data_IF_876824508810
#
_entry.id   IF_876824508810
#
_cell.length_a   1.000
_cell.length_b   1.000
_cell.length_c   1.000
_cell.angle_alpha   90.00
_cell.angle_beta   90.00
_cell.angle_gamma   90.00
#
_symmetry.space_group_name_H-M   'P 1'
#
loop_
_entity.id
_entity.type
_entity.pdbx_description
1 polymer ?
#
# COMPACT_ATOMS: atom_id res chain seq x y z
N UNK A 1 28.70 20.13 15.12
CA UNK A 1 27.64 20.10 14.18
C UNK A 1 26.68 18.56 15.36
N UNK A 2 25.73 18.39 15.06
CA UNK A 2 25.00 17.08 15.59
C UNK A 2 24.74 16.03 14.45
N UNK A 3 24.78 14.49 15.09
CA UNK A 3 24.48 13.82 13.87
C UNK A 3 23.30 13.36 13.98
N UNK A 4 22.75 12.87 12.65
CA UNK A 4 21.29 12.89 12.53
C UNK A 4 21.74 11.25 11.58
N UNK A 5 20.59 10.42 11.81
CA UNK A 5 20.56 8.98 11.09
C UNK A 5 19.08 9.24 10.87
N UNK A 6 19.12 8.98 9.37
CA UNK A 6 17.51 8.28 8.63
C UNK A 6 17.74 6.95 8.05
N UNK A 7 16.57 6.52 8.61
CA UNK A 7 16.62 4.76 8.20
C UNK A 7 15.56 4.11 7.59
N UNK A 8 15.30 3.37 6.73
CA UNK A 8 14.38 2.60 6.40
C UNK A 8 14.60 1.51 5.71
N UNK A 9 13.48 0.44 5.88
CA UNK A 9 13.43 -1.21 5.21
C UNK A 9 13.29 -1.19 3.78
N UNK A 10 14.46 -1.47 2.57
CA UNK A 10 14.15 -1.74 1.52
C UNK A 10 13.06 -3.13 1.38
N UNK A 11 12.01 -2.53 0.10
CA UNK A 11 10.29 -3.79 0.55
C UNK A 11 10.89 -4.88 -0.27
N UNK A 12 10.48 -5.89 0.25
CA UNK A 12 10.52 -7.63 -0.96
C UNK A 12 9.90 -7.55 -1.99
N UNK A 13 10.22 -6.42 -3.02
CA UNK A 13 9.08 -6.78 -4.42
C UNK A 13 9.90 -6.61 -5.44
N UNK A 14 11.33 -6.89 -5.23
CA UNK A 14 12.58 -7.10 -6.48
C UNK A 14 11.95 -7.90 -7.07
N UNK A 15 11.11 -9.49 -6.66
CA UNK A 15 10.46 -10.12 -7.55
C UNK A 15 9.14 -9.53 -7.76
N UNK A 16 8.87 -8.33 -8.46
CA UNK A 16 7.48 -7.92 -8.76
C UNK A 16 6.44 -7.83 -7.53
N UNK A 17 5.43 -6.82 -7.91
CA UNK A 17 4.36 -6.95 -7.01
C UNK A 17 3.36 -7.18 -7.75
N UNK A 18 2.32 -8.35 -6.88
CA UNK A 18 1.45 -8.82 -7.34
C UNK A 18 -0.08 -7.84 -6.57
N UNK A 19 -0.52 -7.64 -7.33
CA UNK A 19 -2.34 -6.46 -6.27
C UNK A 19 -3.28 -6.91 -6.72
N UNK A 20 -4.08 -6.40 -5.89
CA UNK A 20 -5.40 -6.99 -5.66
C UNK A 20 -6.38 -5.77 -5.50
N UNK A 21 -7.14 -5.21 -6.45
CA UNK A 21 -8.24 -4.41 -5.47
C UNK A 21 -10.01 -5.29 -5.33
N UNK A 22 -9.82 -5.04 -4.20
CA UNK A 22 -11.22 -6.08 -4.18
C UNK A 22 -12.13 -4.65 -3.80
N UNK A 23 -13.06 -4.21 -4.73
CA UNK A 23 -14.03 -3.55 -4.58
C UNK A 23 -15.64 -3.67 -4.39
N UNK A 24 -16.03 -2.95 -3.46
CA UNK A 24 -17.52 -3.45 -3.15
C UNK A 24 -17.97 -2.17 -4.06
N UNK A 25 -19.30 -3.17 -5.12
CA UNK A 25 -20.02 -3.28 -5.99
C UNK A 25 -21.25 -2.90 -5.25
N UNK A 26 -21.91 -2.62 -3.99
CA UNK A 26 -22.55 -2.26 -3.98
C UNK A 26 -23.57 -0.98 -4.19
N UNK A 27 -25.69 -0.93 -4.39
CA UNK A 27 -25.72 0.44 -5.16
C UNK A 27 -25.20 1.60 -4.54
N UNK A 28 -24.76 1.71 -3.24
CA UNK A 28 -23.94 2.71 -2.38
C UNK A 28 -23.18 3.53 -3.02
N UNK A 29 -22.09 2.31 -3.62
CA UNK A 29 -20.97 2.61 -4.19
C UNK A 29 -20.41 2.92 -5.71
N UNK A 30 -22.10 3.50 -6.14
CA UNK A 30 -22.04 4.15 -7.39
C UNK A 30 -21.69 5.60 -7.51
N UNK A 31 -22.01 6.29 -6.24
CA UNK A 31 -21.15 7.22 -6.15
C UNK A 31 -19.79 7.59 -6.15
N UNK A 32 -19.24 6.28 -6.38
CA UNK A 32 -17.75 6.51 -5.76
C UNK A 32 -16.63 5.64 -7.25
N UNK A 33 -17.77 5.34 -8.35
CA UNK A 33 -16.83 4.47 -9.00
C UNK A 33 -15.96 5.19 -9.82
N UNK A 34 -16.05 6.64 -10.41
CA UNK A 34 -15.30 7.22 -11.07
C UNK A 34 -13.79 7.52 -10.04
N UNK A 35 -13.90 7.84 -8.77
CA UNK A 35 -12.65 7.67 -7.38
C UNK A 35 -11.99 6.54 -7.55
N UNK A 36 -12.74 5.55 -7.84
CA UNK A 36 -12.30 3.86 -7.86
C UNK A 36 -10.86 4.07 -9.17
N UNK A 37 -11.27 4.43 -10.28
CA UNK A 37 -10.94 3.95 -11.56
C UNK A 37 -9.60 5.07 -11.16
N UNK A 38 -9.93 6.24 -10.79
CA UNK A 38 -8.91 7.46 -10.94
C UNK A 38 -7.56 7.12 -9.95
N UNK A 39 -8.25 6.51 -8.67
CA UNK A 39 -7.35 5.85 -8.19
C UNK A 39 -6.22 4.58 -8.52
N UNK A 40 -7.16 3.81 -9.41
CA UNK A 40 -6.53 2.38 -10.19
C UNK A 40 -5.23 3.19 -10.99
N UNK A 41 -5.92 4.37 -11.83
CA UNK A 41 -5.19 4.63 -12.28
C UNK A 41 -3.77 5.50 -12.08
N UNK A 42 -4.39 6.02 -10.74
CA UNK A 42 -3.07 6.91 -10.11
C UNK A 42 -1.59 5.96 -9.54
N UNK A 43 -2.57 4.06 -9.37
CA UNK A 43 -1.55 3.65 -8.79
C UNK A 43 -0.26 3.40 -9.91
N UNK A 44 -1.32 2.63 -11.14
CA UNK A 44 -0.84 2.90 -12.06
C UNK A 44 0.75 3.11 -12.84
N UNK A 45 0.38 4.57 -12.66
CA UNK A 45 1.12 5.59 -12.95
C UNK A 45 2.07 5.99 -11.73
N UNK A 46 2.03 5.17 -10.74
CA UNK A 46 2.66 5.64 -9.39
C UNK A 46 4.02 4.17 -9.55
N UNK A 47 3.67 3.28 -10.08
CA UNK A 47 4.43 2.09 -10.05
C UNK A 47 5.93 1.86 -10.93
N UNK A 48 6.40 1.26 -10.46
CA UNK A 48 7.75 0.69 -12.03
C UNK A 48 7.27 0.57 -12.93
N UNK A 49 8.26 0.62 -13.84
CA UNK A 49 7.46 0.39 -15.42
C UNK A 49 7.52 -0.66 -15.83
N UNK A 50 8.28 -1.61 -14.75
CA UNK A 50 7.54 -2.87 -15.09
C UNK A 50 7.80 -4.16 -13.58
N UNK A 51 7.46 -5.49 -14.17
CA UNK A 51 6.80 -6.10 -12.49
C UNK A 51 6.16 -6.15 -11.57
N UNK A 52 5.15 -5.04 -11.97
CA UNK A 52 3.41 -5.50 -11.17
C UNK A 52 2.59 -5.75 -12.39
N UNK A 53 1.68 -6.79 -11.39
CA UNK A 53 0.41 -6.93 -12.00
C UNK A 53 -0.94 -6.72 -10.96
N UNK A 54 -1.64 -6.10 -11.45
CA UNK A 54 -3.07 -5.72 -10.63
C UNK A 54 -4.59 -6.31 -11.21
N UNK A 55 -4.71 -7.03 -10.62
CA UNK A 55 -6.24 -7.51 -10.18
C UNK A 55 -7.40 -6.63 -9.95
N UNK A 56 -8.48 -6.69 -10.18
CA UNK A 56 -9.59 -6.20 -10.22
C UNK A 56 -10.59 -7.54 -10.17
N UNK A 57 -11.30 -7.46 -8.54
CA UNK A 57 -12.84 -8.19 -8.23
C UNK A 57 -13.23 -7.19 -7.12
N UNK A 58 -14.52 -8.14 -6.86
CA UNK A 58 -15.38 -7.21 -5.97
C UNK A 58 -15.22 -7.86 -4.85
N UNK A 59 -15.63 -7.21 -3.43
CA UNK A 59 -15.73 -7.93 -1.80
C UNK A 59 -16.77 -9.60 -1.93
N UNK A 60 -17.24 -9.74 -3.01
CA UNK A 60 -18.82 -10.58 -3.08
C UNK A 60 -17.45 -11.97 -3.50
N UNK A 61 -17.91 -12.71 -2.22
CA UNK A 61 -17.21 -14.46 -2.13
C UNK A 61 -17.31 -15.01 -4.14
N UNK A 62 -18.74 -15.10 -4.29
CA UNK A 62 -18.43 -15.87 -5.39
C UNK A 62 -18.54 -14.94 -6.42
N UNK A 63 -17.81 -14.05 -6.30
CA UNK A 63 -17.61 -13.52 -7.60
C UNK A 63 -16.22 -13.66 -7.59
N UNK A 64 -15.14 -12.66 -6.74
CA UNK A 64 -13.86 -13.25 -6.71
C UNK A 64 -13.36 -14.50 -6.73
N UNK A 65 -14.12 -15.65 -5.89
CA UNK A 65 -14.37 -17.36 -6.79
C UNK A 65 -13.93 -17.56 -8.30
N UNK A 66 -14.63 -16.48 -8.86
CA UNK A 66 -15.34 -16.83 -10.48
C UNK A 66 -14.32 -15.93 -11.28
N UNK A 67 -13.87 -15.05 -10.90
CA UNK A 67 -13.28 -13.83 -11.45
C UNK A 67 -12.24 -14.63 -12.91
N UNK A 68 -12.43 -14.59 -13.67
CA UNK A 68 -11.21 -14.81 -14.81
C UNK A 68 -10.90 -13.37 -15.36
N UNK A 69 -10.64 -12.45 -15.17
CA UNK A 69 -9.97 -11.46 -15.99
C UNK A 69 -8.82 -11.33 -16.04
N UNK A 70 -8.17 -11.46 -16.87
CA UNK A 70 -6.71 -11.29 -16.60
C UNK A 70 -6.04 -9.97 -15.96
N UNK A 71 -4.96 -9.82 -15.26
CA UNK A 71 -4.65 -8.35 -14.33
C UNK A 71 -4.18 -7.28 -15.56
N UNK A 72 -4.03 -6.12 -14.88
CA UNK A 72 -3.28 -5.04 -15.62
C UNK A 72 -2.23 -5.41 -15.43
N UNK A 73 -1.10 -4.92 -16.76
CA UNK A 73 -0.09 -5.01 -16.35
C UNK A 73 0.77 -3.18 -17.29
N UNK A 74 1.93 -3.54 -16.81
CA UNK A 74 2.68 -2.30 -17.05
C UNK A 74 2.19 -2.08 -18.95
N UNK A 75 1.85 -0.58 -19.16
CA UNK A 75 1.69 -0.42 -20.43
C UNK A 75 0.06 -0.43 -20.45
N UNK A 76 -0.61 -1.11 -19.80
CA UNK A 76 -2.21 -0.93 -19.89
C UNK A 76 -2.58 0.95 -19.55
N UNK A 77 -3.43 1.11 -19.88
CA UNK A 77 -4.08 1.93 -20.55
C UNK A 77 -5.45 2.26 -19.45
N UNK A 78 -5.74 3.58 -18.94
CA UNK A 78 -6.92 4.02 -17.73
C UNK A 78 -8.13 3.35 -18.68
N UNK A 79 -8.64 3.40 -19.93
CA UNK A 79 -9.58 2.82 -21.02
C UNK A 79 -9.61 1.19 -20.29
N UNK A 80 -8.43 0.28 -20.25
CA UNK A 80 -8.62 -0.97 -19.87
C UNK A 80 -8.89 -1.08 -18.35
N UNK A 81 -8.08 -0.45 -17.30
CA UNK A 81 -8.99 -0.20 -16.04
C UNK A 81 -10.66 -0.09 -16.02
N UNK A 82 -11.09 0.72 -16.65
CA UNK A 82 -12.63 0.93 -16.87
C UNK A 82 -12.99 0.09 -16.99
N UNK A 83 -12.56 -1.13 -18.41
CA UNK A 83 -13.21 -2.21 -18.65
C UNK A 83 -13.24 -3.49 -17.76
N UNK A 84 -11.83 -3.21 -17.11
CA UNK A 84 -11.77 -4.74 -16.36
C UNK A 84 -12.47 -4.13 -14.72
N UNK A 85 -12.94 -2.72 -14.47
CA UNK A 85 -13.75 -2.35 -13.46
C UNK A 85 -15.37 -2.71 -13.89
N UNK A 86 -15.77 -2.60 -15.15
CA UNK A 86 -16.99 -2.72 -15.14
C UNK A 86 -17.40 -4.05 -15.32
N UNK A 87 -16.10 -5.07 -15.78
CA UNK A 87 -16.11 -6.47 -16.39
C UNK A 87 -16.56 -7.21 -14.97
N UNK A 88 -16.22 -6.87 -13.41
CA UNK A 88 -15.95 -7.38 -12.07
C UNK A 88 -17.69 -7.52 -11.87
N UNK A 89 -18.56 -7.45 -12.11
CA UNK A 89 -20.11 -7.59 -12.11
C UNK A 89 -20.39 -6.82 -11.04
N UNK A 90 -21.89 -6.27 -10.72
CA UNK A 90 -22.29 -5.96 -9.25
C UNK A 90 -22.86 -7.27 -8.02
N UNK A 91 -21.96 -6.56 -6.90
CA UNK A 91 -23.06 -7.38 -6.05
C UNK A 91 -23.20 -6.50 -4.83
N UNK A 92 -23.84 -6.73 -3.11
CA UNK A 92 -24.05 -6.05 -2.16
C UNK A 92 -23.93 -6.59 -1.34
N UNK A 93 -22.45 -7.17 -1.04
CA UNK A 93 -21.71 -8.17 -0.17
C UNK A 93 -20.25 -7.37 0.00
N UNK A 94 -20.73 -6.69 1.40
CA UNK A 94 -19.34 -6.52 2.12
C UNK A 94 -18.12 -7.45 2.32
N UNK A 95 -17.90 -8.71 2.06
CA UNK A 95 -17.39 -9.41 2.72
C UNK A 95 -15.69 -10.04 2.19
N UNK A 96 -14.87 -8.42 2.39
CA UNK A 96 -13.56 -8.66 1.63
C UNK A 96 -12.72 -9.45 2.04
N UNK A 97 -12.76 -9.64 3.53
CA UNK A 97 -11.66 -11.10 3.90
C UNK A 97 -12.08 -12.29 3.76
N UNK A 98 -13.35 -12.75 3.31
CA UNK A 98 -13.71 -13.81 2.14
C UNK A 98 -13.71 -14.08 0.98
N UNK A 99 -13.96 -13.02 0.54
CA UNK A 99 -13.30 -12.19 -0.95
C UNK A 99 -11.75 -13.08 -1.51
N UNK A 100 -11.48 -11.61 -1.08
CA UNK A 100 -9.31 -11.72 -1.17
C UNK A 100 -9.48 -13.89 -0.41
N UNK A 101 -9.70 -14.37 0.26
CA UNK A 101 -9.45 -15.67 0.44
C UNK A 101 -9.97 -17.10 -0.80
N UNK A 102 -11.05 -16.36 -1.31
CA UNK A 102 -11.68 -16.99 -2.35
C UNK A 102 -10.65 -16.40 -3.78
N UNK A 103 -9.98 -15.18 -3.98
CA UNK A 103 -9.64 -15.15 -4.59
C UNK A 103 -8.13 -15.78 -4.74
N UNK A 104 -7.54 -15.43 -4.17
CA UNK A 104 -6.18 -16.16 -3.90
C UNK A 104 -6.01 -17.66 -4.03
N UNK A 105 -7.30 -18.28 -3.19
CA UNK A 105 -6.82 -19.64 -2.76
C UNK A 105 -7.91 -20.98 -3.48
N UNK A 106 -9.03 -20.35 -3.73
CA UNK A 106 -10.15 -21.03 -4.13
C UNK A 106 -10.27 -20.85 -6.04
N UNK A 107 -9.90 -19.74 -6.20
CA UNK A 107 -9.75 -19.36 -7.70
C UNK A 107 -8.59 -19.93 -8.39
N UNK A 108 -8.73 -21.02 -9.36
CA UNK A 108 -7.94 -21.57 -9.82
C UNK A 108 -7.17 -21.06 -11.25
N UNK A 109 -8.37 -19.97 -11.98
CA UNK A 109 -7.56 -19.43 -12.80
C UNK A 109 -6.82 -18.22 -12.02
N UNK A 110 -7.00 -17.93 -10.97
CA UNK A 110 -5.92 -16.67 -10.70
C UNK A 110 -4.69 -16.98 -10.39
N UNK A 111 -4.91 -18.33 -9.71
CA UNK A 111 -3.24 -19.10 -9.66
C UNK A 111 -2.55 -19.27 -11.08
N UNK A 112 -2.76 -19.11 -12.17
CA UNK A 112 -2.13 -19.35 -13.27
C UNK A 112 -1.03 -18.05 -13.47
N UNK A 113 -1.60 -17.01 -12.60
CA UNK A 113 -0.88 -15.65 -12.87
C UNK A 113 -0.42 -14.93 -11.89
N UNK A 114 -1.09 -15.52 -10.71
CA UNK A 114 -0.18 -14.92 -9.24
C UNK A 114 1.23 -15.40 -8.91
N UNK A 115 2.09 -14.68 -8.68
CA UNK A 115 3.47 -14.78 -8.66
C UNK A 115 3.82 -15.49 -6.82
N UNK A 116 3.75 -16.62 -6.52
CA UNK A 116 4.54 -17.05 -5.12
C UNK A 116 6.01 -16.44 -4.66
N UNK A 117 6.39 -16.12 -5.66
CA UNK A 117 7.55 -14.81 -5.56
C UNK A 117 7.70 -13.75 -4.92
N UNK A 118 6.32 -12.87 -5.54
CA UNK A 118 6.09 -11.65 -5.63
C UNK A 118 5.58 -11.57 -4.27
N UNK A 119 5.54 -9.82 -3.91
CA UNK A 119 5.04 -9.26 -2.96
C UNK A 119 3.66 -8.96 -3.00
N UNK A 120 2.61 -8.83 -2.24
CA UNK A 120 1.41 -8.91 -2.39
C UNK A 120 0.69 -8.05 -1.40
N UNK A 121 0.10 -7.22 -2.68
CA UNK A 121 -1.10 -5.43 -2.12
C UNK A 121 -2.44 -6.05 -2.49
N UNK A 122 -3.41 -5.89 -1.03
CA UNK A 122 -4.10 -5.78 -1.37
C UNK A 122 -4.77 -4.63 -0.90
N UNK A 123 -5.79 -4.22 -2.07
CA UNK A 123 -6.34 -2.77 -1.48
C UNK A 123 -8.20 -3.25 -1.20
N UNK A 124 -8.84 -2.95 -0.33
CA UNK A 124 -9.87 -2.52 0.01
C UNK A 124 -10.70 -1.62 -0.38
N UNK A 125 -11.79 -1.60 -1.30
CA UNK A 125 -12.39 -0.52 -1.18
C UNK A 125 -14.47 -0.63 -1.49
N UNK A 126 -14.92 -0.31 0.16
CA UNK A 126 -16.15 -0.14 0.61
C UNK A 126 -16.40 1.47 1.17
N UNK A 127 -17.80 1.56 1.06
CA UNK A 127 -18.60 2.73 1.80
C UNK A 127 -19.04 1.76 3.38
N UNK A 128 -19.29 0.75 3.32
CA UNK A 128 -19.68 -0.43 4.50
C UNK A 128 -18.33 -0.57 5.29
N UNK A 129 -18.75 -1.66 6.73
CA UNK A 129 -17.57 -2.25 7.31
C UNK A 129 -17.65 -3.84 6.86
N UNK A 130 -16.27 -4.16 7.04
CA UNK A 130 -16.35 -5.37 6.64
C UNK A 130 -17.36 -6.45 7.12
N UNK A 131 -17.53 -7.33 6.78
CA UNK A 131 -19.19 -8.30 7.08
C UNK A 131 -18.48 -9.97 6.85
N UNK A 132 -17.86 -10.09 6.78
CA UNK A 132 -16.83 -11.46 6.50
C UNK A 132 -17.55 -12.51 7.49
N UNK A 133 -18.30 -13.66 7.39
CA UNK A 133 -18.56 -14.62 8.11
C UNK A 133 -18.27 -16.76 8.43
N UNK A 134 -17.68 -16.45 6.89
CA UNK A 134 -16.54 -17.71 6.88
C UNK A 134 -15.86 -17.92 7.92
N UNK A 135 -15.62 -19.12 8.23
CA UNK A 135 -14.62 -19.99 8.85
C UNK A 135 -13.51 -20.03 7.61
N UNK A 136 -12.45 -19.98 7.73
CA UNK A 136 -11.21 -20.18 6.71
C UNK A 136 -10.38 -21.49 7.62
N UNK A 137 -10.88 -22.48 7.09
CA UNK A 137 -10.62 -23.66 7.76
C UNK A 137 -8.99 -23.81 7.63
N UNK A 138 -8.17 -23.70 8.39
CA UNK A 138 -8.28 -23.79 9.63
C UNK A 138 -8.10 -22.17 10.87
N UNK A 139 -8.59 -21.10 9.92
CA UNK A 139 -8.86 -20.25 9.98
C UNK A 139 -10.45 -19.67 10.29
N UNK A 140 -10.80 -18.95 11.70
CA UNK A 140 -12.12 -18.38 12.01
C UNK A 140 -12.50 -17.13 10.92
N UNK A 141 -13.60 -16.38 10.89
CA UNK A 141 -13.78 -15.37 10.11
C UNK A 141 -13.45 -14.02 11.32
N UNK A 142 -12.70 -14.38 12.30
CA UNK A 142 -12.12 -13.18 12.93
C UNK A 142 -10.92 -12.41 12.40
N UNK A 143 -10.92 -11.19 12.76
CA UNK A 143 -9.80 -10.39 12.34
C UNK A 143 -8.83 -10.53 12.80
N UNK A 144 -7.83 -11.22 13.78
CA UNK A 144 -6.75 -12.15 14.27
C UNK A 144 -6.69 -13.01 13.62
N UNK A 145 -7.76 -13.71 12.84
CA UNK A 145 -7.27 -15.10 11.97
C UNK A 145 -7.41 -14.89 10.67
N UNK A 146 -7.51 -13.59 10.25
CA UNK A 146 -7.32 -13.11 8.94
C UNK A 146 -6.40 -12.73 8.87
N UNK A 147 -5.79 -11.56 9.79
CA UNK A 147 -4.53 -11.20 9.79
C UNK A 147 -3.22 -12.28 9.84
N UNK A 148 -3.43 -13.30 10.88
CA UNK A 148 -2.51 -14.59 11.01
C UNK A 148 -2.89 -15.25 9.31
N UNK A 149 -3.60 -15.28 9.04
CA UNK A 149 -3.47 -16.09 7.71
C UNK A 149 -2.86 -14.92 5.95
N UNK A 150 -3.23 -14.24 6.24
CA UNK A 150 -2.59 -12.93 5.26
C UNK A 150 -1.23 -12.78 5.56
N UNK A 151 -0.63 -12.89 6.36
CA UNK A 151 0.61 -12.32 6.47
C UNK A 151 1.52 -13.77 6.52
N UNK A 152 0.60 -14.69 5.91
CA UNK A 152 1.66 -16.34 5.71
C UNK A 152 1.31 -16.35 3.99
N UNK A 153 0.75 -15.46 3.43
CA UNK A 153 0.38 -15.52 2.02
C UNK A 153 1.51 -15.61 1.02
N UNK A 154 2.37 -14.22 1.49
CA UNK A 154 4.03 -14.04 0.41
C UNK A 154 4.72 -13.79 1.84
N UNK A 155 6.21 -14.09 0.93
CA UNK A 155 7.34 -13.14 1.92
C UNK A 155 6.68 -11.58 2.58
N UNK A 156 6.30 -11.08 1.50
CA UNK A 156 5.71 -9.76 2.14
C UNK A 156 4.37 -9.24 1.54
N UNK A 157 3.81 -9.19 2.47
CA UNK A 157 2.20 -8.31 2.26
C UNK A 157 1.95 -7.17 2.81
N UNK A 158 0.95 -6.84 1.62
CA UNK A 158 0.78 -5.31 2.23
C UNK A 158 -0.91 -5.38 2.04
N UNK A 159 -1.39 -4.07 3.16
CA UNK A 159 -2.81 -3.88 3.03
C UNK A 159 -3.17 -2.62 2.71
N UNK A 160 -3.80 -1.95 2.25
CA UNK A 160 -4.43 -0.38 2.22
C UNK A 160 -6.04 -0.81 1.79
N UNK A 161 -6.55 -0.01 2.35
CA UNK A 161 -7.85 0.82 2.47
C UNK A 161 -8.31 1.79 2.25
N UNK A 162 -9.57 2.02 1.00
CA UNK A 162 -10.26 2.93 0.99
C UNK A 162 -11.49 3.08 1.76
N UNK A 163 -12.07 3.74 2.85
CA UNK A 163 -12.79 3.26 3.71
C UNK A 163 -13.80 4.73 4.25
N UNK A 164 -15.10 4.18 4.87
CA UNK A 164 -15.04 5.78 5.46
C UNK A 164 -14.45 5.66 6.98
N UNK A 165 -14.25 6.26 7.39
CA UNK A 165 -13.42 6.93 8.72
C UNK A 165 -14.27 7.36 9.44
N UNK A 166 -15.49 7.94 9.57
CA UNK A 166 -16.10 9.03 10.22
C UNK A 166 -17.08 7.84 11.15
N UNK A 167 -16.97 8.61 12.21
CA UNK A 167 -17.40 7.40 12.84
C UNK A 167 -19.11 8.13 13.16
N UNK A 168 -19.44 8.96 12.62
CA UNK A 168 -20.57 9.76 12.53
C UNK A 168 -21.32 9.62 10.80
N UNK A 169 -22.65 9.19 10.90
CA UNK A 169 -23.48 9.52 9.65
C UNK A 169 -23.02 10.63 8.86
N UNK A 170 -23.10 10.54 7.57
CA UNK A 170 -22.44 11.33 6.62
C UNK A 170 -22.94 10.49 5.23
N UNK A 171 -22.69 11.68 4.57
CA UNK A 171 -23.53 11.26 2.47
C UNK A 171 -22.97 10.44 2.16
N UNK A 172 -21.43 10.46 2.03
CA UNK A 172 -20.24 9.27 1.02
C UNK A 172 -20.32 8.28 1.34
N UNK A 173 -21.32 7.54 2.52
CA UNK A 173 -21.07 6.13 3.15
C UNK A 173 -23.06 5.81 3.26
N UNK A 174 -23.09 4.51 2.81
CA UNK A 174 -24.11 4.40 3.03
C UNK A 174 -24.34 4.00 4.81
N UNK A 175 -25.79 4.92 5.28
CA UNK A 175 -26.21 5.01 6.51
C UNK A 175 -26.47 4.09 7.19
N UNK A 176 -26.13 2.88 7.17
CA UNK A 176 -27.11 1.36 8.39
C UNK A 176 -25.83 1.78 9.69
N UNK A 177 -26.79 1.95 10.62
CA UNK A 177 -26.13 1.98 11.91
C UNK A 177 -25.58 0.63 12.39
N UNK A 178 -23.81 1.35 12.29
CA UNK A 178 -23.20 0.28 12.84
C UNK A 178 -22.44 -0.81 12.06
N UNK A 179 -22.58 -0.08 10.70
CA UNK A 179 -21.72 -0.36 9.49
C UNK A 179 -21.51 0.51 8.39
N UNK A 180 -21.63 1.79 8.44
CA UNK A 180 -20.68 3.01 7.95
C UNK A 180 -19.29 3.36 7.97
N UNK A 181 -18.43 2.42 9.54
CA UNK A 181 -16.96 3.01 9.27
C UNK A 181 -16.65 2.03 9.42
N UNK A 182 -15.67 1.64 8.23
CA UNK A 182 -14.84 0.74 7.77
C UNK A 182 -13.57 0.09 8.95
N UNK A 183 -14.20 -0.30 10.00
CA UNK A 183 -13.29 -0.23 11.25
C UNK A 183 -12.34 -1.73 10.83
N UNK A 184 -13.29 -2.92 10.73
CA UNK A 184 -12.60 -4.22 10.57
C UNK A 184 -11.65 -3.88 9.50
N UNK A 185 -11.67 -2.87 8.29
CA UNK A 185 -11.15 -3.10 6.95
C UNK A 185 -9.48 -2.39 7.59
N UNK A 186 -9.81 -1.12 8.71
CA UNK A 186 -8.75 -0.38 9.03
C UNK A 186 -7.69 -1.04 10.17
N UNK A 187 -8.31 -1.13 10.94
CA UNK A 187 -7.69 -2.37 12.14
C UNK A 187 -6.73 -3.89 11.31
N UNK A 188 -7.43 -4.11 10.31
CA UNK A 188 -6.38 -4.94 9.29
C UNK A 188 -4.77 -4.50 8.85
N UNK A 189 -5.69 -3.52 7.74
CA UNK A 189 -4.62 -2.57 7.50
C UNK A 189 -3.73 -2.33 8.30
N UNK A 190 -3.99 -1.78 9.81
CA UNK A 190 -3.08 -0.98 11.11
C UNK A 190 -2.21 -2.20 11.13
N UNK A 191 -2.94 -3.43 11.09
CA UNK A 191 -1.81 -4.67 11.70
C UNK A 191 -1.08 -4.86 10.83
N UNK A 192 -0.71 -4.55 9.20
CA UNK A 192 0.40 -4.73 8.77
C UNK A 192 1.08 -3.25 8.36
N UNK A 193 1.25 -2.22 8.89
CA UNK A 193 1.56 -0.55 8.77
C UNK A 193 1.16 -0.48 7.39
N UNK A 194 0.28 -0.38 6.76
CA UNK A 194 -0.55 -0.21 5.69
C UNK A 194 -1.38 1.57 5.36
N UNK A 195 -2.00 1.80 4.64
CA UNK A 195 -2.53 3.15 4.23
C UNK A 195 -4.04 2.83 4.52
N UNK A 196 -4.48 3.76 5.21
CA UNK A 196 -5.91 4.20 5.30
C UNK A 196 -6.55 5.44 4.64
N UNK A 197 -7.07 5.15 4.00
CA UNK A 197 -7.41 6.34 2.65
C UNK A 197 -9.05 6.55 2.90
N UNK A 198 -9.46 8.04 3.37
CA UNK A 198 -11.01 8.30 3.25
C UNK A 198 -11.66 8.17 2.41
N UNK A 199 -12.68 7.35 2.01
CA UNK A 199 -13.33 7.14 1.07
C UNK A 199 -14.31 8.67 0.55
N UNK A 200 -14.40 9.77 2.04
CA UNK A 200 -15.18 10.78 1.43
C UNK A 200 -14.64 11.47 0.83
N UNK A 201 -12.75 11.40 1.12
CA UNK A 201 -12.08 12.24 0.31
C UNK A 201 -12.31 12.83 -0.90
N UNK A 202 -12.62 13.90 -1.64
CA UNK A 202 -12.37 14.15 -2.66
C UNK A 202 -11.31 13.77 -3.94
N UNK A 203 -10.35 13.47 -3.50
CA UNK A 203 -9.00 13.04 -3.88
C UNK A 203 -8.35 11.48 -2.81
N UNK A 204 -8.05 11.09 -3.72
CA UNK A 204 -7.65 9.80 -3.08
C UNK A 204 -6.25 9.67 -3.40
N UNK A 205 -5.35 10.60 -4.26
CA UNK A 205 -4.48 10.22 -5.15
C UNK A 205 -3.21 10.03 -3.94
N UNK A 206 -3.03 10.99 -3.00
CA UNK A 206 -2.32 11.34 -2.11
C UNK A 206 -1.80 9.76 -1.18
N UNK A 207 -3.07 8.94 -0.95
CA UNK A 207 -3.27 8.13 -0.24
C UNK A 207 -2.95 6.50 -1.06
N UNK A 208 -3.45 6.82 -2.28
CA UNK A 208 -3.07 5.51 -3.00
C UNK A 208 -1.78 5.73 -3.38
N UNK A 209 -0.81 6.95 -3.32
CA UNK A 209 0.43 7.03 -3.79
C UNK A 209 1.43 6.54 -2.98
N UNK A 210 0.59 6.59 -1.24
CA UNK A 210 1.14 6.09 0.27
C UNK A 210 2.00 4.64 0.34
N UNK A 211 0.42 3.53 0.07
CA UNK A 211 -0.43 2.61 -0.61
C UNK A 211 0.94 1.96 -1.50
N UNK A 212 1.32 2.69 -2.54
CA UNK A 212 2.16 2.15 -3.72
C UNK A 212 3.26 2.39 -3.21
N UNK A 213 4.39 3.63 -2.52
CA UNK A 213 4.85 3.36 -2.49
C UNK A 213 6.10 2.68 -1.18
N UNK A 214 4.90 1.84 -0.51
CA UNK A 214 5.42 0.97 0.56
C UNK A 214 5.42 -0.62 -0.58
N UNK A 215 4.93 -0.55 -1.67
CA UNK A 215 5.54 -1.62 -2.14
C UNK A 215 6.47 -1.30 -3.61
N UNK A 216 6.86 -0.22 -3.58
CA UNK A 216 7.98 0.37 -4.31
C UNK A 216 9.45 0.38 -4.24
N UNK A 217 10.87 -0.07 -4.23
CA UNK A 217 12.22 -0.27 -4.21
C UNK A 217 12.45 1.17 -4.13
N UNK A 218 12.89 1.16 -3.17
CA UNK A 218 13.59 2.69 -2.65
C UNK A 218 14.70 2.96 -3.52
N UNK A 219 14.54 3.42 -4.55
CA UNK A 219 15.54 4.42 -5.82
C UNK A 219 16.28 5.63 -5.04
N UNK A 220 15.33 5.99 -4.24
CA UNK A 220 15.75 7.53 -3.82
C UNK A 220 15.10 7.70 -1.77
N UNK A 221 15.67 8.47 -1.14
CA UNK A 221 15.17 8.66 0.16
C UNK A 221 15.19 10.14 0.59
N UNK A 222 14.68 10.73 0.74
CA UNK A 222 14.50 12.21 1.16
C UNK A 222 15.23 12.26 2.47
N UNK A 223 16.15 13.37 3.16
CA UNK A 223 16.41 13.12 4.16
C UNK A 223 15.40 14.19 5.16
N UNK A 224 15.34 13.52 6.09
CA UNK A 224 15.12 14.44 7.53
C UNK A 224 15.33 15.95 7.65
N UNK A 225 17.19 15.89 7.12
CA UNK A 225 17.60 17.86 7.57
C UNK A 225 18.62 17.57 6.81
N UNK A 226 18.81 19.15 6.07
CA UNK A 226 20.16 19.20 5.25
C UNK A 226 21.65 19.07 6.07
N UNK A 227 22.09 18.24 5.56
CA UNK A 227 23.16 17.48 5.40
C UNK A 227 24.36 18.52 4.77
N UNK A 228 25.81 18.30 5.93
CA UNK A 228 27.05 18.72 5.90
C UNK A 228 27.32 17.87 4.59
N UNK A 229 27.45 18.08 3.26
CA UNK A 229 27.28 16.75 2.25
C UNK A 229 28.53 16.03 2.22
N UNK A 230 29.61 16.18 2.65
CA UNK A 230 30.54 15.49 2.41
C UNK A 230 30.73 14.38 4.30
N UNK A 231 30.17 14.57 4.75
CA UNK A 231 29.65 14.18 5.71
C UNK A 231 28.83 13.05 5.95
N UNK A 232 28.16 12.72 4.50
CA UNK A 232 26.79 11.36 4.24
C UNK A 232 27.49 10.19 4.42
N UNK A 233 27.37 9.22 5.18
CA UNK A 233 27.61 7.74 4.99
C UNK A 233 26.02 7.23 4.81
N UNK A 234 26.34 6.06 3.72
CA UNK A 234 25.22 5.03 3.90
C UNK A 234 25.95 3.45 4.22
N UNK A 235 24.89 3.11 5.27
CA UNK A 235 24.98 1.83 5.64
C UNK A 235 23.70 0.57 4.94
N UNK A 236 23.92 -0.24 4.47
CA UNK A 236 23.25 -1.38 3.78
C UNK A 236 23.43 -2.69 4.88
N UNK A 237 22.57 -2.70 5.88
CA UNK A 237 22.82 -4.30 7.35
C UNK A 237 23.73 -3.89 7.56
N UNK A 238 23.99 -2.74 7.93
CA UNK A 238 25.20 -2.77 9.11
C UNK A 238 26.67 -2.25 8.21
N UNK A 239 27.08 -2.45 7.00
CA UNK A 239 27.70 -2.84 6.06
C UNK A 239 27.86 -1.12 5.38
N UNK A 240 28.89 -0.26 5.47
CA UNK A 240 29.14 0.79 4.84
C UNK A 240 28.90 0.39 3.20
N UNK A 241 27.87 1.27 2.57
CA UNK A 241 27.44 1.10 1.22
C UNK A 241 28.86 1.90 0.03
N UNK A 242 29.25 1.73 -0.98
CA UNK A 242 30.63 2.17 -1.78
C UNK A 242 29.64 3.59 -2.21
N UNK A 243 30.44 4.59 -1.62
CA UNK A 243 30.53 6.34 -2.42
C UNK A 243 29.95 6.45 -3.46
N UNK A 244 30.60 5.23 -4.77
CA UNK A 244 30.12 5.11 -6.03
C UNK A 244 28.50 4.47 -6.19
N UNK A 245 28.08 3.76 -5.23
CA UNK A 245 26.76 3.38 -5.60
C UNK A 245 25.63 4.31 -5.36
N UNK A 246 25.99 5.28 -4.66
CA UNK A 246 24.78 6.66 -4.56
C UNK A 246 25.62 8.27 -4.60
N UNK A 247 24.64 8.89 -4.63
CA UNK A 247 24.57 10.45 -4.48
C UNK A 247 23.79 10.92 -3.99
N UNK A 248 23.77 11.92 -3.37
CA UNK A 248 23.58 13.21 -2.55
C UNK A 248 23.26 13.91 -3.98
N UNK A 249 21.77 14.35 -3.59
CA UNK A 249 20.87 15.30 -4.92
C UNK A 249 20.45 16.47 -3.74
N UNK A 250 21.19 17.33 -3.30
CA UNK A 250 21.34 18.81 -2.81
C UNK A 250 19.67 19.54 -3.74
N UNK A 251 19.43 19.85 -4.78
CA UNK A 251 17.85 19.88 -4.98
C UNK A 251 16.83 19.31 -4.17
N UNK A 252 17.09 18.26 -4.25
CA UNK A 252 15.43 17.89 -3.52
C UNK A 252 15.61 16.70 -1.99
N UNK A 253 17.11 17.79 -1.43
CA UNK A 253 17.48 16.93 0.09
C UNK A 253 17.28 15.23 -0.07
N UNK A 254 17.74 14.68 -0.76
CA UNK A 254 18.01 13.00 -0.94
C UNK A 254 19.35 12.22 -1.52
N UNK A 255 18.89 10.86 -0.71
CA UNK A 255 20.20 10.15 -1.67
C UNK A 255 19.26 9.08 -2.49
N UNK A 256 20.13 9.72 -3.91
CA UNK A 256 19.82 8.60 -4.98
C UNK A 256 20.75 7.33 -4.84
N UNK A 257 20.17 6.18 -4.80
CA UNK A 257 20.93 4.70 -5.13
C UNK A 257 21.34 4.29 -6.68
N UNK A 258 22.43 4.70 -6.94
CA UNK A 258 22.64 4.27 -8.52
C UNK A 258 23.60 2.34 -8.28
N UNK A 259 22.61 2.00 -7.32
CA UNK A 259 22.69 1.04 -6.90
C UNK A 259 21.74 0.42 -5.82
N UNK A 260 20.78 -0.02 -6.31
CA UNK A 260 19.45 -0.53 -5.35
C UNK A 260 19.84 -1.36 -4.42
N UNK A 261 19.38 -0.44 -2.75
CA UNK A 261 20.01 -1.60 -1.89
C UNK A 261 18.91 -2.97 -2.42
N UNK A 262 19.85 -4.11 -1.36
CA UNK A 262 18.79 -5.61 -1.56
C UNK A 262 17.55 -5.05 -0.72
N UNK A 263 16.36 -6.23 -1.48
CA UNK A 263 15.13 -6.50 -0.78
C UNK A 263 15.03 -6.87 0.52
N UNK A 264 14.83 -5.91 1.59
CA UNK A 264 14.64 -6.36 2.92
C UNK A 264 15.45 -6.10 4.02
N UNK A 265 16.69 -5.13 3.11
CA UNK A 265 17.83 -4.76 3.77
C UNK A 265 17.28 -3.60 5.03
N UNK A 266 17.50 -3.27 5.71
CA UNK A 266 17.81 -2.13 6.83
C UNK A 266 18.95 -1.07 5.95
N UNK A 267 18.26 -0.21 5.97
CA UNK A 267 19.33 1.16 4.72
C UNK A 267 19.11 2.03 5.75
N UNK A 268 20.67 2.92 6.49
CA UNK A 268 20.77 3.43 7.37
C UNK A 268 21.67 4.94 6.47
N UNK A 269 21.25 5.89 6.60
CA UNK A 269 21.98 7.44 6.35
C UNK A 269 22.40 8.00 7.31
N UNK A 270 23.85 8.39 7.67
CA UNK A 270 24.09 9.16 8.48
C UNK A 270 24.77 10.37 8.13
N UNK A 271 24.36 11.30 8.64
CA UNK A 271 25.14 12.67 8.78
C UNK A 271 25.02 13.76 9.38
N UNK A 272 25.95 14.87 9.82
CA UNK A 272 25.65 15.78 10.22
C UNK A 272 25.48 17.00 9.96
N UNK A 273 24.46 17.50 10.76
CA UNK A 273 23.66 18.51 10.34
C UNK A 273 24.43 19.64 11.27
N UNK A 274 24.10 21.35 10.65
CA UNK A 274 24.61 22.24 11.29
C UNK A 274 23.78 23.10 12.46
N UNK A 275 24.37 23.02 13.04
CA UNK A 275 23.60 23.68 14.66
C UNK A 275 22.09 24.57 14.15
N UNK A 276 21.22 24.41 14.84
CA UNK A 276 19.81 25.74 13.88
C UNK A 276 20.93 27.28 14.96
N UNK A 277 20.75 28.21 14.05
CA UNK A 277 20.92 29.21 14.86
C UNK A 277 20.42 30.05 15.61
N UNK A 278 20.83 29.65 17.13
CA UNK A 278 20.26 30.20 18.29
C UNK A 278 20.01 29.20 19.82
N UNK A 279 20.77 28.35 19.60
CA UNK A 279 21.33 27.42 20.65
C UNK A 279 22.51 28.13 21.62
N UNK A 280 23.11 29.06 20.95
CA UNK A 280 24.13 30.03 21.83
C UNK A 280 23.38 30.20 23.37
N UNK A 281 22.94 29.74 23.68
CA UNK A 281 22.61 30.16 24.99
C UNK A 281 23.93 30.67 25.66
N UNK A 282 24.19 32.10 25.46
CA UNK A 282 25.28 32.54 26.41
C UNK A 282 24.90 33.39 27.74
N UNK A 283 25.02 32.50 28.44
CA UNK A 283 24.82 31.95 30.50
C UNK A 283 26.10 32.07 30.49
N UNK A 284 26.56 33.11 29.96
CA UNK A 284 28.05 33.93 30.95
C UNK A 284 27.43 35.00 31.70
N UNK A 285 27.27 34.47 33.16
CA UNK A 285 26.73 34.98 33.75
C UNK A 285 28.05 35.83 34.51
N UNK A 286 27.63 37.49 35.05
CA UNK A 286 28.65 37.75 35.71
C UNK A 286 27.60 37.60 37.80
#
# INVERSE_FOLDING_TARGET
GEVWIDSFDQPYTMNGIDIVWLIDKSGSMNQHAHSVVAGIEQMMLSLPPAGWRLGITTTAWSNAASTQEFPLVPGDSVQDAWDAYNNTGNHGTEAGFDAIYAYLIENQYNQSWLRPSAGLLVVFVSDENEQSTRDFSPHAAGLQDFINWYGQQRNSVFLASIVNIHPTENDCSWNIPGLWVGERYMDATNAFGGVVVDICSQDWAPGVQAATAQVTPHEEWALTYQPIADTLIVFVDFVEMNSADWQYNATTNSVEFLVIPPQGSLVEIGYVIEPSPGDDDDSAGS
#
